data_IF_731449791062
#
_entry.id   IF_731449791062
#
_cell.length_a   1.000
_cell.length_b   1.000
_cell.length_c   1.000
_cell.angle_alpha   90.00
_cell.angle_beta   90.00
_cell.angle_gamma   90.00
#
_symmetry.space_group_name_H-M   'P 1'
#
loop_
_entity.id
_entity.type
_entity.pdbx_description
1 polymer ?
#
# COMPACT_ATOMS: atom_id res chain seq x y z
N UNK A 1 11.86 13.77 40.97
CA UNK A 1 11.86 12.10 41.80
C UNK A 1 12.57 11.10 41.05
N UNK A 2 12.50 10.14 42.28
CA UNK A 2 14.07 8.94 41.59
C UNK A 2 13.18 8.31 40.53
N UNK A 3 11.80 7.68 40.52
CA UNK A 3 11.29 7.29 39.83
C UNK A 3 11.34 7.52 38.02
N UNK A 4 10.99 9.02 38.19
CA UNK A 4 10.86 9.42 36.92
C UNK A 4 12.66 9.28 36.28
N UNK A 5 13.73 9.38 37.33
CA UNK A 5 14.77 9.53 36.29
C UNK A 5 15.07 7.54 36.00
N UNK A 6 14.54 7.30 36.83
CA UNK A 6 14.79 5.11 36.62
C UNK A 6 14.14 5.11 35.27
N UNK A 7 13.17 5.41 35.24
CA UNK A 7 11.81 4.99 34.01
C UNK A 7 12.76 5.67 32.68
N UNK A 8 13.21 6.80 32.22
CA UNK A 8 13.68 7.55 31.55
C UNK A 8 14.89 6.49 31.19
N UNK A 9 16.02 6.14 32.32
CA UNK A 9 17.19 5.22 31.99
C UNK A 9 16.62 3.76 31.45
N UNK A 10 15.71 3.01 32.31
CA UNK A 10 15.07 1.94 31.49
C UNK A 10 14.51 1.86 30.02
N UNK A 11 13.95 3.21 29.89
CA UNK A 11 13.46 3.94 28.35
C UNK A 11 14.48 3.56 27.67
N UNK A 12 15.83 4.44 27.59
CA UNK A 12 16.99 4.59 26.72
C UNK A 12 17.40 3.04 26.67
N UNK A 13 17.56 2.40 27.72
CA UNK A 13 18.31 0.77 27.45
C UNK A 13 17.30 -0.06 26.63
N UNK A 14 15.61 0.12 26.73
CA UNK A 14 15.14 -0.27 26.48
C UNK A 14 14.57 -1.90 27.00
N UNK A 15 14.67 -1.32 28.23
CA UNK A 15 14.69 -2.68 29.65
C UNK A 15 12.91 -2.86 29.80
N UNK A 16 12.60 -4.08 28.65
CA UNK A 16 11.32 -4.08 28.85
C UNK A 16 11.15 -4.28 30.43
N UNK A 17 11.37 -5.52 31.50
CA UNK A 17 10.58 -5.89 32.42
C UNK A 17 11.18 -4.59 33.26
N UNK A 18 12.13 -3.79 33.49
CA UNK A 18 11.99 -2.48 34.01
C UNK A 18 11.30 -1.29 34.24
N UNK A 19 11.24 -1.07 32.53
CA UNK A 19 10.10 -0.03 31.96
C UNK A 19 8.80 -0.68 32.32
N UNK A 20 8.55 -2.21 32.53
CA UNK A 20 7.11 -2.47 32.74
C UNK A 20 6.73 -2.49 34.21
N UNK A 21 7.71 -2.91 35.33
CA UNK A 21 7.75 -2.53 37.04
C UNK A 21 7.81 -1.05 37.27
N UNK A 22 8.15 -0.02 36.52
CA UNK A 22 8.15 1.65 37.00
C UNK A 22 6.92 1.86 36.32
N UNK A 23 6.59 1.88 35.25
CA UNK A 23 5.47 2.24 34.91
C UNK A 23 3.92 1.93 35.38
N UNK A 24 3.75 0.44 36.33
CA UNK A 24 3.12 0.14 36.82
C UNK A 24 3.11 0.88 38.80
N UNK A 25 3.55 1.90 39.05
CA UNK A 25 3.84 2.59 39.69
C UNK A 25 3.26 4.12 39.38
N UNK A 26 3.12 4.55 38.77
CA UNK A 26 2.45 5.36 38.45
C UNK A 26 1.14 5.75 38.56
N UNK A 27 0.30 5.04 38.53
CA UNK A 27 -1.27 5.08 39.14
C UNK A 27 -1.29 4.62 40.83
N UNK A 28 -0.61 4.28 41.50
CA UNK A 28 0.25 4.74 42.46
C UNK A 28 0.88 5.86 43.32
N UNK A 29 0.58 6.49 42.39
CA UNK A 29 1.40 7.84 42.57
C UNK A 29 0.44 9.03 42.27
N UNK A 30 -0.61 8.52 42.07
CA UNK A 30 -1.82 9.50 40.39
C UNK A 30 -1.41 10.31 39.82
N UNK A 31 -0.07 9.73 39.06
CA UNK A 31 0.61 10.16 37.75
C UNK A 31 0.12 9.37 36.57
N UNK A 32 -0.72 8.79 35.87
CA UNK A 32 -0.89 8.11 35.12
C UNK A 32 -1.03 8.41 33.61
N UNK A 33 -1.13 9.85 33.11
CA UNK A 33 -1.01 10.75 32.40
C UNK A 33 0.82 10.19 31.86
N UNK A 34 1.73 10.59 33.01
CA UNK A 34 3.17 10.90 32.76
C UNK A 34 3.52 9.51 32.46
N UNK A 35 3.28 8.75 33.16
CA UNK A 35 3.59 7.19 33.34
C UNK A 35 3.52 6.60 31.64
N UNK A 36 1.76 7.11 31.01
CA UNK A 36 1.42 6.79 29.60
C UNK A 36 2.27 7.67 28.86
N UNK A 37 3.01 8.66 29.11
CA UNK A 37 3.83 9.43 27.97
C UNK A 37 5.37 8.67 28.40
N UNK A 38 5.68 8.07 29.16
CA UNK A 38 7.05 7.48 29.18
C UNK A 38 6.75 6.26 28.55
N UNK A 39 5.61 5.36 28.30
CA UNK A 39 5.05 3.83 28.23
C UNK A 39 5.20 4.18 26.42
N UNK A 40 4.47 5.46 26.36
CA UNK A 40 4.00 5.44 24.52
C UNK A 40 5.94 6.04 23.88
N UNK A 41 6.47 6.54 24.66
CA UNK A 41 8.17 6.87 24.36
C UNK A 41 8.64 5.57 24.39
N UNK A 42 8.58 4.43 25.00
CA UNK A 42 9.30 3.13 25.29
C UNK A 42 8.68 2.36 23.81
N UNK A 43 7.63 2.51 23.67
CA UNK A 43 6.95 1.80 22.08
C UNK A 43 7.62 2.08 21.07
N UNK A 44 7.39 3.46 20.90
CA UNK A 44 8.62 4.38 19.80
C UNK A 44 9.93 4.32 19.33
N UNK A 45 10.26 3.53 20.22
CA UNK A 45 11.52 3.31 20.71
C UNK A 45 12.04 2.06 19.81
N UNK A 46 11.25 1.11 20.68
CA UNK A 46 11.55 -0.16 20.21
C UNK A 46 11.05 -0.55 18.55
N UNK A 47 10.04 0.63 18.23
CA UNK A 47 9.47 0.16 16.82
C UNK A 47 10.34 1.24 15.92
N UNK A 48 11.25 1.94 16.55
CA UNK A 48 11.96 2.62 15.60
C UNK A 48 13.48 2.03 15.61
N UNK A 49 13.93 1.23 16.31
CA UNK A 49 14.94 0.28 16.32
C UNK A 49 14.81 -1.18 15.37
N UNK A 50 13.67 -1.08 15.73
CA UNK A 50 13.32 -2.91 14.79
C UNK A 50 13.53 -2.68 13.25
N UNK A 51 12.57 -1.86 13.21
CA UNK A 51 12.12 -1.06 11.43
C UNK A 51 13.63 -0.45 11.29
N UNK A 52 14.09 -0.14 11.49
CA UNK A 52 15.51 0.68 10.78
C UNK A 52 16.54 -0.55 10.92
N UNK A 53 16.57 -1.61 11.89
CA UNK A 53 17.78 -2.75 11.87
C UNK A 53 17.01 -3.66 10.00
N UNK A 54 15.81 -3.81 10.45
CA UNK A 54 15.16 -4.60 9.09
C UNK A 54 15.14 -3.57 8.11
N UNK A 55 14.98 -2.34 7.84
CA UNK A 55 15.58 -1.40 5.95
C UNK A 55 16.50 -1.28 6.16
N UNK A 56 17.56 -1.29 6.86
CA UNK A 56 19.33 -1.26 6.89
C UNK A 56 19.71 -2.94 6.44
N UNK A 57 18.94 -3.77 6.75
CA UNK A 57 19.50 -5.40 6.42
C UNK A 57 18.77 -5.18 4.71
N UNK A 58 17.56 -4.28 4.54
CA UNK A 58 16.94 -4.67 3.27
C UNK A 58 17.82 -3.50 2.46
N UNK A 59 18.21 -2.72 2.56
CA UNK A 59 19.47 -1.64 1.77
C UNK A 59 20.70 -2.33 1.52
N UNK A 60 21.32 -3.13 2.75
CA UNK A 60 22.51 -3.57 2.53
C UNK A 60 22.43 -4.80 1.70
N UNK A 61 21.20 -5.74 1.43
CA UNK A 61 21.37 -6.72 0.40
C UNK A 61 20.98 -5.98 -1.16
N UNK A 62 20.44 -4.87 -0.91
CA UNK A 62 20.54 -4.44 -2.09
C UNK A 62 22.17 -3.99 -2.93
N UNK A 63 22.76 -3.57 -2.21
CA UNK A 63 23.97 -3.23 -2.55
C UNK A 63 25.32 -4.06 -2.66
N UNK A 64 24.66 -5.47 -2.47
CA UNK A 64 25.04 -6.31 -2.60
C UNK A 64 24.74 -7.67 -3.98
N UNK A 65 24.04 -7.43 -4.17
CA UNK A 65 23.36 -8.03 -5.26
C UNK A 65 23.53 -6.94 -6.72
N UNK A 66 24.93 -7.13 -6.91
CA UNK A 66 24.31 -6.36 -8.59
C UNK A 66 24.58 -7.26 -9.91
N UNK A 67 24.12 -8.30 -9.25
CA UNK A 67 23.56 -9.07 -10.98
C UNK A 67 22.31 -8.76 -11.72
N UNK A 68 22.31 -8.11 -12.72
CA UNK A 68 21.18 -7.87 -13.36
C UNK A 68 20.36 -9.21 -13.78
N UNK A 69 20.29 -9.82 -13.32
CA UNK A 69 19.14 -11.24 -13.31
C UNK A 69 17.84 -10.65 -12.90
N UNK A 70 16.87 -11.15 -13.83
CA UNK A 70 15.42 -10.70 -13.30
C UNK A 70 14.54 -11.36 -12.61
N UNK A 71 15.71 -12.48 -12.07
CA UNK A 71 15.23 -13.31 -10.80
C UNK A 71 15.32 -12.54 -9.39
N UNK A 72 16.75 -11.50 -10.00
CA UNK A 72 16.87 -10.80 -8.44
C UNK A 72 16.00 -9.83 -8.19
N UNK A 73 15.38 -8.98 -9.16
CA UNK A 73 14.10 -7.77 -9.02
C UNK A 73 13.24 -8.24 -8.50
N UNK A 74 12.53 -9.58 -8.11
CA UNK A 74 11.57 -9.68 -7.26
C UNK A 74 12.10 -10.23 -6.11
N UNK A 75 13.45 -10.36 -5.91
CA UNK A 75 13.82 -10.96 -3.82
C UNK A 75 13.44 -10.04 -2.91
N UNK A 76 13.64 -8.47 -3.45
CA UNK A 76 13.94 -6.94 -2.72
C UNK A 76 12.85 -7.01 -2.07
N UNK A 77 12.45 -7.34 -0.42
CA UNK A 77 11.22 -8.01 -0.09
C UNK A 77 10.60 -6.78 1.08
N UNK A 78 10.60 -5.29 0.54
CA UNK A 78 9.80 -4.06 1.03
C UNK A 78 8.66 -4.64 1.55
N UNK A 79 7.84 -5.82 0.99
CA UNK A 79 6.45 -6.34 1.54
C UNK A 79 6.64 -6.70 2.85
N UNK A 80 8.10 -7.62 3.03
CA UNK A 80 8.20 -8.15 4.38
C UNK A 80 8.63 -6.81 5.52
N UNK A 81 9.57 -6.16 5.26
CA UNK A 81 9.79 -4.87 5.73
C UNK A 81 8.62 -4.34 5.96
N UNK A 82 7.66 -3.98 4.91
CA UNK A 82 6.48 -3.17 6.19
C UNK A 82 5.42 -4.02 6.75
N UNK A 83 5.57 -5.17 6.04
CA UNK A 83 4.61 -6.54 7.01
C UNK A 83 5.16 -6.02 8.62
N UNK A 84 6.46 -6.68 8.91
CA UNK A 84 7.07 -6.26 10.21
C UNK A 84 6.90 -5.14 11.08
N UNK A 85 7.11 -3.57 10.27
CA UNK A 85 6.26 -2.65 10.48
C UNK A 85 5.05 -2.56 11.33
N UNK A 86 4.08 -2.94 10.68
CA UNK A 86 2.77 -2.77 11.40
C UNK A 86 2.54 -4.10 11.58
N UNK A 87 3.52 -5.45 12.04
CA UNK A 87 2.68 -6.21 12.71
C UNK A 87 3.54 -5.88 14.68
N UNK A 88 4.81 -4.74 14.01
CA UNK A 88 5.61 -4.53 15.53
C UNK A 88 4.37 -3.34 15.76
N UNK A 89 3.65 -2.39 15.27
CA UNK A 89 3.12 -1.59 15.96
C UNK A 89 1.58 -2.35 16.15
N UNK A 90 1.10 -2.80 15.70
CA UNK A 90 -0.18 -3.79 15.94
C UNK A 90 0.17 -4.69 17.39
N UNK A 91 1.03 -5.31 17.47
CA UNK A 91 1.13 -6.41 18.55
C UNK A 91 1.73 -5.57 19.56
N UNK A 92 2.65 -4.81 19.88
CA UNK A 92 2.80 -3.73 20.87
C UNK A 92 1.60 -3.16 21.62
N UNK A 93 0.36 -2.64 20.86
CA UNK A 93 -0.84 -2.32 20.82
C UNK A 93 -1.53 -3.26 21.83
N UNK A 94 -1.47 -4.46 21.22
CA UNK A 94 -2.61 -5.66 21.25
C UNK A 94 -1.82 -6.38 22.96
N UNK A 95 -0.49 -6.81 22.81
CA UNK A 95 0.13 -7.48 24.22
C UNK A 95 0.41 -6.28 25.11
N UNK A 96 -0.47 -4.88 25.13
CA UNK A 96 0.24 -3.78 26.17
C UNK A 96 -1.56 -3.42 26.62
N UNK A 97 -2.66 -3.89 26.01
CA UNK A 97 -3.87 -3.30 26.16
C UNK A 97 -4.04 -3.26 27.82
N UNK A 98 -4.06 -4.61 28.25
CA UNK A 98 -3.95 -4.85 30.03
C UNK A 98 -3.77 -3.58 30.45
N UNK A 99 -2.57 -3.36 30.41
CA UNK A 99 -1.13 -2.40 30.83
C UNK A 99 -1.87 -0.44 30.75
N UNK A 100 -2.38 -0.53 29.35
CA UNK A 100 -2.81 0.63 29.13
C UNK A 100 -4.01 1.21 29.54
N UNK A 101 -4.64 0.25 29.87
CA UNK A 101 -6.16 0.26 30.56
C UNK A 101 -5.96 0.81 32.29
N UNK A 102 -5.11 0.16 32.40
CA UNK A 102 -4.70 0.13 33.92
C UNK A 102 -3.94 1.58 34.48
N UNK A 103 -3.43 2.24 33.17
CA UNK A 103 -2.95 3.56 33.40
C UNK A 103 -4.05 4.35 33.26
N UNK A 104 -5.14 4.82 32.15
CA UNK A 104 -5.47 5.84 31.82
C UNK A 104 -7.17 5.39 31.09
N UNK A 105 -7.20 4.25 31.31
CA UNK A 105 -8.27 3.18 30.55
C UNK A 105 -8.14 3.45 28.82
N UNK A 106 -9.02 3.68 28.22
CA UNK A 106 -9.59 3.32 26.65
C UNK A 106 -8.59 4.44 26.11
N UNK A 107 -8.41 5.43 26.98
CA UNK A 107 -8.05 6.88 26.52
C UNK A 107 -6.40 6.79 26.09
N UNK A 108 -5.99 6.12 27.08
CA UNK A 108 -4.85 5.32 27.15
C UNK A 108 -4.25 4.34 25.76
N UNK A 109 -5.29 3.76 25.22
CA UNK A 109 -4.83 2.90 23.95
C UNK A 109 -4.67 3.46 22.82
N UNK A 110 -6.16 4.53 23.12
CA UNK A 110 -6.50 5.75 21.87
C UNK A 110 -5.26 6.59 21.94
N UNK A 111 -4.12 7.01 23.25
CA UNK A 111 -3.09 8.12 22.81
C UNK A 111 -2.14 6.78 22.22
N UNK A 112 -1.92 5.67 22.39
CA UNK A 112 -0.68 5.02 22.50
C UNK A 112 -1.27 4.75 20.32
N UNK A 113 -2.11 4.29 19.94
CA UNK A 113 -2.26 4.41 18.65
C UNK A 113 -2.06 5.70 17.58
N UNK A 114 -2.75 6.77 18.72
CA UNK A 114 -2.09 7.76 17.87
C UNK A 114 -0.60 8.22 17.83
N UNK A 115 0.38 7.73 18.77
CA UNK A 115 1.73 7.86 19.14
C UNK A 115 2.25 7.12 18.33
N UNK A 116 2.09 5.89 18.02
CA UNK A 116 2.50 4.93 16.88
C UNK A 116 2.42 5.19 15.15
N UNK A 117 1.03 6.10 15.18
CA UNK A 117 0.97 6.32 13.81
C UNK A 117 1.61 7.21 12.98
N UNK A 118 2.38 8.09 13.87
CA UNK A 118 3.40 8.63 13.96
C UNK A 118 4.68 8.42 13.44
N UNK A 119 5.26 6.99 13.81
CA UNK A 119 6.53 6.37 13.19
C UNK A 119 5.71 4.96 11.98
N UNK A 120 4.02 4.64 11.68
CA UNK A 120 3.89 4.24 10.31
C UNK A 120 4.03 5.26 9.73
N UNK A 121 4.05 6.64 9.62
CA UNK A 121 4.34 7.91 9.24
C UNK A 121 5.26 8.13 8.58
N UNK A 122 6.46 7.85 9.18
CA UNK A 122 7.62 8.23 8.73
C UNK A 122 8.32 6.90 8.23
N UNK A 123 8.23 5.98 8.82
CA UNK A 123 9.16 4.22 8.55
C UNK A 123 7.98 3.97 7.33
N UNK A 124 7.21 3.91 7.44
CA UNK A 124 5.92 2.92 6.32
C UNK A 124 6.36 4.28 4.95
N UNK A 125 6.62 5.55 5.17
CA UNK A 125 7.00 6.49 4.30
C UNK A 125 8.43 6.11 3.50
N UNK A 126 9.34 5.81 4.37
CA UNK A 126 10.60 5.56 4.00
C UNK A 126 10.65 4.51 3.13
N UNK A 127 10.14 3.38 3.46
CA UNK A 127 10.16 2.19 3.15
C UNK A 127 9.37 2.41 2.01
N UNK A 128 8.36 2.90 1.04
CA UNK A 128 7.38 3.27 -0.11
C UNK A 128 8.62 3.76 -0.78
N UNK A 129 9.06 5.05 -0.20
CA UNK A 129 9.66 6.14 -1.30
C UNK A 129 11.00 5.19 -1.54
N UNK A 130 11.31 4.40 -0.96
CA UNK A 130 12.72 3.47 -1.20
C UNK A 130 12.14 2.36 -2.59
N UNK A 131 11.07 2.15 -2.73
CA UNK A 131 10.80 0.90 -3.30
C UNK A 131 10.01 2.09 -4.69
N UNK A 132 9.93 3.02 -4.70
CA UNK A 132 9.37 3.84 -5.69
C UNK A 132 10.56 3.95 -6.26
N UNK A 133 11.72 4.39 -5.87
CA UNK A 133 12.91 5.01 -6.32
C UNK A 133 13.70 3.62 -6.82
N UNK A 134 13.72 2.20 -5.57
CA UNK A 134 14.48 1.72 -6.62
C UNK A 134 13.61 0.86 -8.01
N UNK A 135 12.41 0.57 -7.86
CA UNK A 135 11.50 0.48 -8.77
C UNK A 135 11.54 1.55 -10.43
N UNK A 136 12.19 2.45 -9.97
CA UNK A 136 12.25 3.72 -10.74
C UNK A 136 10.48 4.54 -11.13
N UNK A 137 9.93 4.09 -10.93
CA UNK A 137 8.46 4.27 -10.90
C UNK A 137 8.37 5.28 -11.73
N UNK A 138 8.69 6.46 -11.20
CA UNK A 138 9.07 7.87 -11.70
C UNK A 138 9.11 7.94 -13.40
N UNK A 139 10.41 6.98 -13.57
CA UNK A 139 10.82 7.14 -14.82
C UNK A 139 9.81 6.25 -15.96
N UNK A 140 9.46 4.98 -15.27
CA UNK A 140 8.38 3.92 -15.80
C UNK A 140 7.20 4.75 -16.49
N UNK A 141 6.45 5.37 -15.54
CA UNK A 141 5.19 6.00 -15.93
C UNK A 141 5.55 7.34 -16.63
N UNK A 142 6.54 7.72 -16.74
CA UNK A 142 7.27 9.01 -17.95
C UNK A 142 7.24 8.43 -19.02
N UNK A 143 8.02 7.32 -19.44
CA UNK A 143 7.82 6.90 -20.60
C UNK A 143 6.76 5.91 -21.27
N UNK A 144 6.32 5.67 -20.37
CA UNK A 144 4.67 5.21 -20.74
C UNK A 144 3.83 6.23 -20.85
N UNK A 145 3.99 7.37 -20.67
CA UNK A 145 3.61 8.16 -21.02
C UNK A 145 3.65 9.08 -22.27
N UNK A 146 4.97 9.11 -22.26
CA UNK A 146 5.31 9.30 -23.47
C UNK A 146 4.94 8.73 -24.67
N UNK A 147 5.48 7.17 -24.82
CA UNK A 147 4.53 6.14 -25.73
C UNK A 147 3.55 6.64 -26.26
N UNK A 148 2.58 6.66 -24.94
CA UNK A 148 1.05 6.81 -25.36
C UNK A 148 0.65 8.33 -26.14
N UNK A 149 1.54 9.14 -26.29
CA UNK A 149 1.38 10.58 -27.03
C UNK A 149 1.81 9.97 -28.30
N UNK A 150 2.48 9.32 -28.72
CA UNK A 150 3.17 8.21 -29.90
C UNK A 150 2.36 7.37 -30.76
N UNK A 151 1.63 6.93 -29.67
CA UNK A 151 1.10 5.80 -30.37
C UNK A 151 -0.06 5.85 -31.04
N UNK A 152 -0.15 7.03 -31.85
CA UNK A 152 -0.99 7.78 -33.22
C UNK A 152 0.07 7.54 -34.43
N UNK A 153 1.79 7.24 -33.72
CA UNK A 153 2.10 6.89 -35.13
C UNK A 153 2.83 5.61 -35.64
N UNK A 154 2.06 5.46 -36.99
CA UNK A 154 2.21 3.98 -37.36
C UNK A 154 3.94 3.59 -37.67
N UNK A 155 4.35 2.55 -36.61
CA UNK A 155 5.99 2.53 -36.76
C UNK A 155 6.70 2.76 -35.34
N UNK A 156 5.63 3.31 -34.56
CA UNK A 156 6.70 4.03 -33.27
C UNK A 156 6.94 2.79 -32.61
N UNK A 157 8.03 3.22 -31.71
CA UNK A 157 8.95 2.29 -30.79
C UNK A 157 8.27 1.31 -30.02
N UNK A 158 8.40 0.23 -29.79
CA UNK A 158 7.98 -1.05 -29.11
C UNK A 158 8.17 -0.44 -27.74
N UNK A 159 7.10 -0.67 -26.62
CA UNK A 159 7.19 -0.01 -25.20
C UNK A 159 7.29 -1.05 -24.51
N UNK A 160 7.50 -0.91 -23.18
CA UNK A 160 7.95 -1.81 -22.15
C UNK A 160 7.40 -3.41 -22.03
N UNK A 161 7.86 -4.34 -22.60
CA UNK A 161 7.20 -5.89 -22.33
C UNK A 161 5.91 -5.70 -21.14
N UNK A 162 4.58 -5.86 -21.64
CA UNK A 162 4.06 -6.24 -20.68
C UNK A 162 3.67 -7.34 -19.39
N UNK A 163 4.86 -8.10 -19.93
CA UNK A 163 5.10 -9.34 -18.58
C UNK A 163 6.21 -8.39 -17.57
N UNK A 164 6.37 -7.81 -17.99
CA UNK A 164 7.70 -6.88 -16.99
C UNK A 164 6.56 -5.94 -16.49
N UNK A 165 5.69 -5.45 -16.69
CA UNK A 165 4.34 -4.32 -15.83
C UNK A 165 3.85 -5.17 -15.07
N UNK A 166 3.53 -6.77 -15.55
CA UNK A 166 2.93 -7.88 -14.43
C UNK A 166 3.54 -7.37 -13.12
N UNK A 167 5.06 -7.89 -13.26
CA UNK A 167 5.16 -7.87 -12.29
C UNK A 167 5.35 -6.39 -10.55
N UNK A 168 5.69 -5.12 -11.46
CA UNK A 168 5.47 -4.29 -10.68
C UNK A 168 4.10 -4.08 -10.21
N UNK A 169 2.86 -4.59 -11.09
CA UNK A 169 1.68 -4.94 -10.20
C UNK A 169 1.24 -5.39 -9.40
N UNK A 170 1.72 -6.58 -9.33
CA UNK A 170 1.63 -7.59 -8.37
C UNK A 170 2.44 -7.05 -7.02
N UNK A 171 3.51 -6.38 -6.87
CA UNK A 171 5.06 -5.63 -5.94
C UNK A 171 3.46 -4.49 -5.39
N UNK A 172 2.75 -3.35 -6.16
CA UNK A 172 2.42 -2.34 -5.93
C UNK A 172 0.79 -2.90 -5.19
N UNK A 173 0.13 -3.64 -5.99
CA UNK A 173 -0.98 -4.44 -4.92
C UNK A 173 -0.81 -4.90 -3.65
N UNK A 174 0.19 -5.94 -3.44
CA UNK A 174 0.70 -6.28 -2.74
C UNK A 174 1.09 -5.25 -1.01
N UNK A 175 1.80 -3.97 -1.61
CA UNK A 175 2.03 -3.25 -0.57
C UNK A 175 0.65 -2.12 -0.72
N UNK A 176 0.27 -1.83 -1.35
CA UNK A 176 -1.27 -1.39 -1.22
C UNK A 176 -2.35 -2.16 0.01
N UNK A 177 -2.13 -3.83 -0.33
CA UNK A 177 -3.72 -4.24 0.25
C UNK A 177 -2.84 -4.13 2.04
N UNK A 178 -1.36 -4.66 2.15
CA UNK A 178 -1.05 -4.70 3.47
C UNK A 178 -1.25 -3.22 3.85
N UNK A 179 -1.51 -1.92 3.49
CA UNK A 179 -1.49 -0.50 3.98
C UNK A 179 -2.79 -0.66 3.75
N UNK A 180 -3.56 -0.51 3.00
CA UNK A 180 -5.18 -0.75 3.78
C UNK A 180 -5.32 -1.55 5.15
N UNK A 181 -4.95 -3.07 4.43
CA UNK A 181 -5.80 -3.66 5.86
C UNK A 181 -4.56 -3.49 7.24
N UNK A 182 -3.42 -2.86 7.54
CA UNK A 182 -2.83 -2.13 8.81
C UNK A 182 -4.25 -0.97 8.97
N UNK A 183 -4.18 0.00 7.90
CA UNK A 183 -5.34 1.10 8.35
C UNK A 183 -6.60 0.54 8.81
N UNK A 184 -7.50 -0.38 8.47
CA UNK A 184 -8.49 -0.78 8.57
C UNK A 184 -8.56 -1.33 9.85
N UNK A 185 -7.44 -1.73 10.00
CA UNK A 185 -7.74 -2.61 11.55
C UNK A 185 -7.10 -1.50 12.97
N UNK A 186 -6.30 -0.96 12.11
CA UNK A 186 -6.12 0.33 13.14
C UNK A 186 -7.20 0.96 13.35
N UNK A 187 -8.35 1.54 12.42
CA UNK A 187 -9.41 2.14 12.12
C UNK A 187 -10.63 1.58 13.03
N UNK A 188 -10.65 0.36 13.17
CA UNK A 188 -11.66 -1.00 13.81
C UNK A 188 -10.77 -0.92 15.31
N UNK A 189 -9.78 -0.89 15.65
CA UNK A 189 -9.72 -1.06 16.59
C UNK A 189 -9.47 0.32 17.55
N UNK A 190 -9.73 1.54 17.34
CA UNK A 190 -10.20 2.85 17.42
C UNK A 190 -11.74 2.62 17.94
N UNK A 191 -12.54 2.16 16.92
CA UNK A 191 -13.62 1.98 16.81
C UNK A 191 -14.73 1.09 17.82
N UNK A 192 -13.64 0.09 18.06
CA UNK A 192 -13.97 -0.96 19.50
C UNK A 192 -13.78 -0.23 20.70
N UNK A 193 -13.61 0.86 20.80
CA UNK A 193 -13.14 2.02 22.18
C UNK A 193 -14.74 2.05 22.64
N UNK A 194 -14.96 1.22 24.02
CA UNK A 194 -16.23 1.70 24.19
C UNK A 194 -16.75 3.15 25.07
N UNK A 195 -15.51 3.30 25.65
CA UNK A 195 -15.89 4.60 26.20
C UNK A 195 -15.30 6.17 26.36
N UNK A 196 -14.32 5.64 24.87
CA UNK A 196 -13.79 7.21 24.17
C UNK A 196 -15.13 7.91 23.69
N UNK A 197 -15.01 9.75 23.76
CA UNK A 197 -16.31 10.52 23.69
C UNK A 197 -16.87 10.03 22.48
N UNK A 198 -18.03 9.84 21.63
CA UNK A 198 -18.36 10.17 21.13
C UNK A 198 -18.38 10.57 19.63
N UNK A 199 -17.89 12.33 19.82
CA UNK A 199 -17.09 13.16 19.42
C UNK A 199 -15.90 12.94 18.62
N UNK A 200 -14.70 12.52 20.06
CA UNK A 200 -13.64 12.07 19.78
C UNK A 200 -13.27 10.67 18.62
N UNK A 201 -14.08 10.14 18.03
CA UNK A 201 -13.59 9.01 17.76
C UNK A 201 -13.79 9.03 16.06
N UNK A 202 -14.79 10.09 15.67
CA UNK A 202 -14.82 10.16 14.40
C UNK A 202 -14.26 11.13 13.49
N UNK A 203 -12.86 11.73 14.24
CA UNK A 203 -11.99 13.28 14.39
C UNK A 203 -11.07 11.87 14.56
N UNK A 204 -10.28 11.31 15.15
CA UNK A 204 -9.50 10.41 15.46
C UNK A 204 -9.47 9.40 14.58
N UNK A 205 -10.83 9.12 13.80
CA UNK A 205 -10.29 7.74 12.78
C UNK A 205 -10.18 8.72 11.60
N UNK A 206 -10.74 10.28 11.16
CA UNK A 206 -10.78 10.72 10.43
C UNK A 206 -8.52 11.37 10.10
N UNK A 207 -8.29 11.63 11.27
CA UNK A 207 -7.26 11.72 10.99
C UNK A 207 -6.07 10.58 10.91
N UNK A 208 -6.12 9.63 11.48
CA UNK A 208 -5.97 8.30 10.91
C UNK A 208 -5.97 8.02 9.58
N UNK A 209 -6.89 8.38 9.16
CA UNK A 209 -6.95 8.33 7.68
C UNK A 209 -6.24 9.18 6.29
N UNK A 210 -6.08 10.79 7.12
CA UNK A 210 -5.59 11.72 6.90
C UNK A 210 -4.23 11.80 6.76
N UNK A 211 -3.79 10.67 7.84
CA UNK A 211 -1.83 10.93 8.09
C UNK A 211 -1.15 10.78 6.70
N UNK A 212 0.27 11.13 6.94
CA UNK A 212 1.35 11.35 6.10
C UNK A 212 0.90 9.57 5.44
N UNK A 213 1.09 8.71 6.11
CA UNK A 213 0.79 7.20 5.48
C UNK A 213 0.17 7.28 4.21
N UNK A 214 -1.29 7.54 4.42
CA UNK A 214 -2.18 7.47 3.71
C UNK A 214 -2.01 8.13 2.20
N UNK A 215 -1.80 9.39 2.28
CA UNK A 215 -0.94 9.69 0.97
C UNK A 215 0.17 9.11 0.32
N UNK A 216 1.27 8.37 1.49
CA UNK A 216 2.54 7.99 0.32
C UNK A 216 2.08 6.49 0.18
N UNK A 217 0.62 6.36 0.54
CA UNK A 217 0.58 4.70 -0.39
C UNK A 217 -0.54 5.56 -1.43
N UNK A 218 -0.82 6.33 -1.61
CA UNK A 218 -1.92 7.08 -2.72
C UNK A 218 -1.10 7.01 -4.09
N UNK A 219 0.34 7.86 -3.17
CA UNK A 219 1.53 8.06 -4.18
C UNK A 219 1.74 6.73 -5.32
N UNK A 220 1.83 5.41 -4.24
CA UNK A 220 2.01 3.94 -5.44
C UNK A 220 0.52 3.58 -5.88
N UNK A 221 -0.31 3.74 -5.26
CA UNK A 221 -1.55 3.76 -5.89
C UNK A 221 -1.61 4.32 -7.30
N UNK A 222 -1.02 5.44 -7.18
CA UNK A 222 -1.24 6.31 -8.37
C UNK A 222 -0.89 6.06 -9.56
N UNK A 223 0.56 5.19 -9.34
CA UNK A 223 1.63 4.62 -10.25
C UNK A 223 0.93 3.44 -10.67
N UNK A 224 -0.01 2.61 -10.01
CA UNK A 224 -0.49 1.37 -10.08
C UNK A 224 -2.04 1.74 -11.35
N UNK A 225 -1.94 2.64 -11.37
CA UNK A 225 -3.12 2.89 -11.87
C UNK A 225 -2.57 3.02 -13.71
N UNK A 226 -1.45 3.93 -13.60
CA UNK A 226 -0.82 4.19 -14.80
C UNK A 226 -0.49 2.95 -15.69
N UNK A 227 0.15 2.10 -14.83
CA UNK A 227 0.64 0.82 -15.09
C UNK A 227 -0.33 -0.45 -15.31
N UNK A 228 -1.28 -0.58 -14.62
CA UNK A 228 -2.69 -1.16 -15.21
C UNK A 228 -2.96 -0.38 -16.79
N UNK A 229 -3.56 0.43 -16.51
CA UNK A 229 -4.05 1.45 -18.23
C UNK A 229 -2.86 1.04 -19.28
N UNK A 230 -1.47 0.77 -18.68
CA UNK A 230 -0.77 0.56 -20.06
C UNK A 230 -0.91 -0.93 -20.24
N UNK A 231 -0.26 -2.00 -19.62
CA UNK A 231 -1.03 -3.21 -19.58
C UNK A 231 -1.59 -3.86 -20.19
N UNK A 232 -3.24 -3.44 -19.69
CA UNK A 232 -4.47 -3.99 -20.34
C UNK A 232 -4.23 -3.16 -21.86
N UNK A 233 -3.59 -1.94 -22.31
CA UNK A 233 -3.77 -1.24 -23.36
C UNK A 233 -3.00 -2.39 -24.45
N UNK A 234 -1.77 -2.58 -24.00
CA UNK A 234 -0.92 -3.32 -25.01
C UNK A 234 -1.07 -4.53 -25.14
N UNK A 235 -1.23 -5.69 -23.95
CA UNK A 235 -2.29 -6.61 -24.10
C UNK A 235 -2.92 -7.03 -25.13
N UNK A 236 -4.03 -6.00 -25.33
CA UNK A 236 -5.46 -6.21 -26.44
C UNK A 236 -4.48 -5.64 -27.93
N UNK A 237 -3.58 -4.66 -27.73
CA UNK A 237 -2.94 -4.48 -29.21
C UNK A 237 -2.09 -5.68 -29.33
N UNK A 238 -1.27 -6.49 -28.69
CA UNK A 238 -0.63 -7.67 -29.33
C UNK A 238 -1.66 -8.68 -29.77
N UNK A 239 -2.82 -8.85 -29.11
CA UNK A 239 -3.26 -9.74 -28.79
C UNK A 239 -4.21 -9.82 -30.57
N UNK A 240 -4.93 -8.35 -30.76
CA UNK A 240 -4.98 -7.89 -32.10
C UNK A 240 -3.87 -8.31 -33.30
N UNK A 241 -2.30 -8.08 -32.93
CA UNK A 241 -1.49 -7.94 -33.94
C UNK A 241 -1.36 -9.40 -34.31
N UNK A 242 -1.23 -10.54 -33.29
CA UNK A 242 -1.53 -12.02 -33.72
C UNK A 242 -2.38 -11.99 -34.54
N UNK A 243 -3.56 -11.89 -33.75
CA UNK A 243 -4.94 -12.40 -34.94
C UNK A 243 -5.25 -11.94 -36.57
N UNK A 244 -4.34 -10.81 -36.42
CA UNK A 244 -4.00 -10.13 -38.21
C UNK A 244 -3.45 -11.03 -38.74
N UNK A 245 -2.47 -11.89 -38.34
CA UNK A 245 -1.56 -12.95 -38.78
C UNK A 245 -2.00 -14.19 -39.06
N UNK A 246 -2.97 -14.47 -38.66
CA UNK A 246 -3.85 -15.71 -38.42
C UNK A 246 -5.17 -15.88 -39.19
N UNK A 247 -5.11 -15.39 -40.29
CA UNK A 247 -6.38 -16.13 -41.29
C UNK A 247 -7.74 -16.63 -40.94
N UNK A 248 -7.48 -17.54 -40.20
CA UNK A 248 -8.39 -18.77 -40.21
C UNK A 248 -8.79 -19.22 -38.44
N UNK A 249 -8.42 -18.21 -37.10
CA UNK A 249 -9.16 -18.94 -36.25
C UNK A 249 -8.95 -17.44 -35.33
N UNK A 250 -9.48 -16.22 -35.75
CA UNK A 250 -9.75 -14.99 -35.36
C UNK A 250 -10.61 -14.94 -34.33
N UNK A 251 -10.52 -15.83 -33.13
CA UNK A 251 -11.28 -15.83 -31.89
C UNK A 251 -11.03 -16.21 -30.76
N UNK A 252 -9.85 -17.11 -31.10
CA UNK A 252 -9.53 -17.90 -29.42
C UNK A 252 -8.30 -16.72 -28.80
N UNK A 253 -7.12 -15.93 -29.24
CA UNK A 253 -6.63 -14.93 -28.44
C UNK A 253 -6.90 -13.43 -28.05
N UNK A 254 -7.37 -13.07 -28.99
CA UNK A 254 -8.51 -12.12 -28.40
C UNK A 254 -9.03 -12.51 -27.50
N UNK A 255 -10.12 -13.23 -27.00
CA UNK A 255 -11.06 -13.70 -26.34
C UNK A 255 -9.93 -14.30 -24.82
N UNK A 256 -9.16 -14.81 -25.07
CA UNK A 256 -8.05 -14.87 -23.58
C UNK A 256 -7.39 -13.94 -23.16
N UNK A 257 -7.13 -12.82 -24.00
CA UNK A 257 -6.29 -12.01 -23.49
C UNK A 257 -7.31 -10.70 -22.66
N UNK A 258 -8.15 -10.66 -23.41
CA UNK A 258 -9.53 -9.86 -22.90
C UNK A 258 -9.89 -10.71 -21.33
N UNK A 259 -10.00 -11.87 -21.48
CA UNK A 259 -10.58 -12.59 -20.39
C UNK A 259 -9.33 -12.63 -19.17
N UNK A 260 -8.05 -12.22 -19.82
CA UNK A 260 -7.23 -12.09 -18.44
C UNK A 260 -7.20 -10.67 -18.15
N UNK A 261 -7.38 -9.86 -18.75
CA UNK A 261 -7.37 -8.30 -18.17
C UNK A 261 -8.82 -8.33 -17.30
N UNK A 262 -9.74 -8.96 -17.46
CA UNK A 262 -10.92 -9.12 -16.63
C UNK A 262 -10.63 -9.53 -15.72
N UNK A 263 -9.33 -10.59 -15.70
CA UNK A 263 -9.15 -11.95 -13.91
C UNK A 263 -8.35 -10.62 -13.77
N UNK A 264 -7.50 -9.87 -13.71
CA UNK A 264 -6.73 -9.21 -13.41
C UNK A 264 -7.16 -7.75 -12.68
N UNK A 265 -8.11 -7.47 -13.54
CA UNK A 265 -9.43 -5.86 -12.87
C UNK A 265 -10.20 -6.75 -11.87
N UNK A 266 -10.28 -8.01 -11.82
CA UNK A 266 -11.64 -8.84 -10.78
C UNK A 266 -10.40 -8.90 -8.99
N UNK A 267 -9.18 -8.98 -10.09
CA UNK A 267 -8.39 -9.23 -8.27
C UNK A 267 -7.88 -8.09 -8.08
N UNK A 268 -7.97 -6.98 -8.87
CA UNK A 268 -7.85 -5.71 -8.60
C UNK A 268 -8.47 -5.03 -7.50
N UNK A 269 -9.80 -5.08 -8.16
CA UNK A 269 -11.35 -4.95 -7.31
C UNK A 269 -11.56 -5.84 -6.08
N UNK A 270 -10.87 -6.58 -6.17
CA UNK A 270 -11.35 -8.04 -4.64
C UNK A 270 -10.69 -7.51 -3.97
N UNK A 271 -8.96 -7.41 -4.22
CA UNK A 271 -8.03 -6.70 -3.20
C UNK A 271 -8.32 -5.57 -2.26
N UNK A 272 -8.55 -4.34 -3.44
CA UNK A 272 -8.60 -2.92 -3.08
C UNK A 272 -9.91 -2.75 -2.05
N UNK A 273 -9.71 -2.03 -1.55
CA UNK A 273 -11.07 -1.45 -1.00
C UNK A 273 -11.59 -0.04 -1.88
N UNK A 274 -12.69 0.46 -1.11
CA UNK A 274 -13.50 1.53 -1.58
C UNK A 274 -12.51 2.69 -2.59
N UNK A 275 -11.37 2.58 -2.68
CA UNK A 275 -10.88 4.03 -3.11
C UNK A 275 -10.65 3.95 -4.46
N UNK A 276 -10.19 2.21 -4.84
CA UNK A 276 -9.35 2.43 -5.85
C UNK A 276 -10.74 1.50 -6.90
N UNK A 277 -11.42 1.63 -6.44
CA UNK A 277 -13.32 1.28 -7.26
C UNK A 277 -13.57 2.63 -8.01
N UNK A 278 -12.75 3.86 -7.21
CA UNK A 278 -13.68 4.80 -8.12
C UNK A 278 -12.12 5.44 -9.55
N UNK A 279 -11.12 5.14 -9.11
CA UNK A 279 -10.34 5.19 -10.16
C UNK A 279 -10.43 3.91 -10.98
N UNK A 280 -11.15 2.90 -11.00
CA UNK A 280 -11.45 1.97 -11.89
C UNK A 280 -12.59 2.13 -12.99
N UNK A 281 -13.62 3.32 -12.02
CA UNK A 281 -14.51 4.13 -12.93
C UNK A 281 -13.57 4.94 -14.19
N UNK A 282 -12.64 5.82 -13.46
CA UNK A 282 -11.44 6.26 -14.43
C UNK A 282 -11.00 5.47 -15.73
N UNK A 283 -10.12 4.83 -15.21
CA UNK A 283 -9.46 3.41 -15.90
C UNK A 283 -10.85 2.60 -17.21
N UNK A 284 -11.53 2.83 -16.67
CA UNK A 284 -12.62 2.19 -17.59
C UNK A 284 -12.96 3.40 -18.84
N UNK A 285 -13.84 4.52 -17.98
CA UNK A 285 -13.79 5.82 -19.00
C UNK A 285 -12.62 6.29 -20.08
N UNK A 286 -11.74 5.88 -19.52
CA UNK A 286 -10.11 6.39 -19.89
C UNK A 286 -10.07 5.61 -21.00
N UNK A 287 -10.08 3.53 -20.78
CA UNK A 287 -10.08 2.68 -22.00
C UNK A 287 -10.94 2.97 -22.65
N UNK A 288 -12.29 3.36 -22.53
CA UNK A 288 -13.42 3.50 -23.64
C UNK A 288 -12.81 5.29 -25.31
N UNK A 289 -12.35 6.14 -24.16
CA UNK A 289 -11.81 7.23 -24.91
C UNK A 289 -10.65 6.67 -25.72
N UNK A 290 -9.37 5.96 -25.64
CA UNK A 290 -8.20 5.63 -25.90
C UNK A 290 -8.05 4.67 -27.17
N UNK A 291 -9.61 3.82 -27.17
CA UNK A 291 -9.73 3.22 -28.56
C UNK A 291 -9.68 3.99 -30.22
N UNK A 292 -9.02 4.06 -31.05
CA UNK A 292 -8.94 4.82 -32.26
C UNK A 292 -10.40 4.23 -32.84
N UNK A 293 -11.08 5.55 -33.75
CA UNK A 293 -12.36 5.32 -34.36
C UNK A 293 -12.32 4.47 -35.16
N UNK A 294 -11.27 4.00 -36.27
CA UNK A 294 -10.56 3.35 -36.86
C UNK A 294 -10.63 1.93 -36.80
N UNK A 295 -9.99 1.61 -35.36
CA UNK A 295 -9.93 0.41 -35.22
C UNK A 295 -11.23 -0.52 -34.47
N UNK A 296 -12.23 0.67 -33.67
CA UNK A 296 -13.50 0.77 -33.64
C UNK A 296 -14.80 0.12 -35.13
N UNK A 297 -14.49 0.71 -36.12
CA UNK A 297 -14.94 -0.44 -37.58
C UNK A 297 -14.62 -1.44 -37.84
N UNK A 298 -13.55 -2.00 -37.75
CA UNK A 298 -13.36 -3.01 -38.31
C UNK A 298 -13.53 -4.44 -37.07
N UNK A 299 -13.94 -3.93 -35.77
CA UNK A 299 -15.00 -5.41 -34.75
C UNK A 299 -16.15 -4.68 -34.84
N UNK A 300 -16.86 -5.44 -35.62
CA UNK A 300 -18.43 -5.62 -35.18
C UNK A 300 -19.34 -5.62 -34.22
N UNK A 301 -18.21 -5.99 -33.07
CA UNK A 301 -18.79 -6.02 -31.74
C UNK A 301 -18.38 -4.87 -30.69
N UNK A 302 -18.16 -3.70 -31.21
CA UNK A 302 -18.39 -2.28 -30.01
C UNK A 302 -19.12 -2.20 -29.32
N UNK A 303 -20.39 -2.34 -29.75
CA UNK A 303 -21.68 -2.01 -28.31
C UNK A 303 -21.88 -3.30 -27.55
N UNK A 304 -21.00 -4.67 -27.82
CA UNK A 304 -20.85 -5.75 -27.16
C UNK A 304 -19.57 -5.40 -26.14
N UNK A 305 -18.44 -4.72 -26.60
CA UNK A 305 -17.20 -4.45 -26.26
C UNK A 305 -17.09 -3.72 -24.82
N UNK A 306 -18.02 -2.48 -25.13
CA UNK A 306 -18.42 -1.36 -25.08
C UNK A 306 -19.40 -1.71 -23.41
N UNK A 307 -20.66 -2.23 -24.29
CA UNK A 307 -21.48 -2.67 -23.04
C UNK A 307 -21.07 -3.99 -22.02
N UNK A 308 -19.60 -4.64 -22.62
CA UNK A 308 -19.59 -5.30 -21.45
C UNK A 308 -18.38 -4.74 -20.61
N UNK A 309 -17.90 -3.52 -21.00
CA UNK A 309 -17.35 -2.31 -19.80
C UNK A 309 -17.81 -1.63 -19.64
N UNK A 310 -19.09 -1.21 -19.84
CA UNK A 310 -20.10 -0.25 -19.17
C UNK A 310 -21.40 -1.12 -18.43
N UNK A 311 -21.46 -2.33 -18.44
CA UNK A 311 -22.59 -2.93 -17.70
C UNK A 311 -21.89 -3.56 -16.54
N UNK A 312 -20.35 -3.37 -16.04
CA UNK A 312 -19.64 -3.70 -15.33
C UNK A 312 -19.68 -2.11 -14.04
N UNK A 313 -20.52 -1.25 -14.64
CA UNK A 313 -20.72 0.38 -13.72
C UNK A 313 -22.02 -0.25 -12.38
N UNK A 314 -22.40 -1.31 -12.52
CA UNK A 314 -23.53 -1.86 -11.65
C UNK A 314 -23.40 -2.74 -10.67
N UNK A 315 -21.98 -2.93 -10.22
CA UNK A 315 -21.88 -3.98 -9.06
C UNK A 315 -20.23 -3.00 -8.51
#
# INVERSE_FOLDING_TARGET
>A
MIVRKKVANAVDLRDHVAVVRFIKLYPLIEMDYEGLEEYAKYFKKVIVMRSRAEFEQLVESMSEMRGDGFDSRSRFNFIWCLTNLFKDIVLVIEENDEMLRDLCGEDAIMYAICELQVECDSRGATIIKKYMEYRRLSKLGSDINSYKSNLLEVGGPEGPEPREIELYLEDILSLTQLGEDYTDYMVWKIWSLRFVNSEVLPNATKKFKSANWSKVLQDVTDYYVILEGYFMVENVRKAIKIDEHLLDSLVTSIKIEIQFCKKSRRKAVELCGSQLQLDVSQISKTFSRRIPRNIVVRIVNVEHMLAVLLDCTLF
#
